data_IF_500185826674
#
_entry.id   IF_500185826674
#
_cell.length_a   1.000
_cell.length_b   1.000
_cell.length_c   1.000
_cell.angle_alpha   90.00
_cell.angle_beta   90.00
_cell.angle_gamma   90.00
#
_symmetry.space_group_name_H-M   'P 1'
#
loop_
_entity.id
_entity.type
_entity.pdbx_description
1 polymer ?
#
# COMPACT_ATOMS: atom_id res chain seq x y z
N UNK A 1 21.34 -27.60 5.85
CA UNK A 1 19.54 -27.92 5.62
C UNK A 1 18.97 -27.27 5.39
N UNK A 2 18.34 -27.08 4.37
CA UNK A 2 17.39 -26.13 3.20
C UNK A 2 16.83 -25.06 3.92
N UNK A 3 16.59 -23.98 4.51
CA UNK A 3 15.24 -23.12 5.21
C UNK A 3 15.70 -21.41 4.57
N UNK A 4 15.86 -21.80 2.73
CA UNK A 4 15.62 -20.19 1.84
C UNK A 4 14.49 -20.36 0.74
N UNK A 5 13.51 -21.35 0.92
CA UNK A 5 12.55 -20.97 -0.03
C UNK A 5 11.59 -21.03 0.65
N UNK A 6 10.86 -20.91 1.66
CA UNK A 6 10.14 -20.93 2.32
C UNK A 6 9.38 -19.50 2.43
N UNK A 7 10.12 -18.44 2.67
CA UNK A 7 10.58 -16.97 3.01
C UNK A 7 9.77 -16.36 1.51
N UNK A 8 10.27 -16.67 0.32
CA UNK A 8 10.17 -15.68 -0.68
C UNK A 8 9.01 -15.20 -1.30
N UNK A 9 8.09 -16.52 -1.50
CA UNK A 9 6.65 -15.96 -2.26
C UNK A 9 6.03 -15.26 -0.73
N UNK A 10 6.00 -15.19 0.79
CA UNK A 10 5.81 -15.40 1.74
C UNK A 10 6.60 -13.47 1.82
N UNK A 11 7.32 -13.22 1.27
CA UNK A 11 7.90 -11.93 1.15
C UNK A 11 7.56 -10.90 0.17
N UNK A 12 6.77 -11.62 -1.01
CA UNK A 12 6.54 -10.84 -2.02
C UNK A 12 5.21 -10.33 -1.51
N UNK A 13 4.17 -11.27 -0.97
CA UNK A 13 2.81 -10.76 -0.45
C UNK A 13 3.07 -9.95 0.99
N UNK A 14 4.55 -9.92 1.53
CA UNK A 14 4.59 -9.18 2.70
C UNK A 14 5.20 -8.25 2.18
N UNK A 15 6.27 -8.09 1.39
CA UNK A 15 6.85 -7.04 0.84
C UNK A 15 5.38 -6.26 -0.12
N UNK A 16 5.02 -6.29 -0.83
CA UNK A 16 4.21 -5.45 -1.17
C UNK A 16 2.87 -4.80 0.15
N UNK A 17 2.91 -5.61 1.17
CA UNK A 17 2.26 -5.40 2.48
C UNK A 17 2.95 -4.61 3.55
N UNK A 18 4.33 -4.75 3.57
CA UNK A 18 5.05 -4.03 4.68
C UNK A 18 6.29 -3.35 4.02
N UNK A 19 6.51 -3.19 2.71
CA UNK A 19 7.72 -2.26 2.43
C UNK A 19 6.91 -0.89 2.31
N UNK A 20 6.86 -0.31 3.31
CA UNK A 20 7.01 1.38 3.65
C UNK A 20 7.36 0.84 5.60
N UNK A 21 8.73 1.19 5.48
CA UNK A 21 9.59 1.61 5.41
C UNK A 21 10.89 1.04 4.71
N UNK A 22 11.85 0.16 4.07
CA UNK A 22 13.28 0.39 4.07
C UNK A 22 13.95 0.28 2.93
N UNK A 23 15.18 0.40 2.23
CA UNK A 23 15.91 0.28 1.33
C UNK A 23 16.19 1.67 0.16
N UNK A 24 17.35 1.93 -0.09
CA UNK A 24 18.98 1.42 0.38
C UNK A 24 19.92 1.63 -1.35
N UNK A 25 20.58 2.74 -1.37
CA UNK A 25 21.20 3.03 -2.80
C UNK A 25 21.25 2.91 -4.11
N UNK A 26 20.81 3.58 -5.32
CA UNK A 26 22.18 3.21 -6.14
C UNK A 26 21.46 3.93 -7.84
N UNK A 27 21.46 4.99 -8.40
CA UNK A 27 21.91 5.79 -9.71
C UNK A 27 21.39 5.41 -10.94
N UNK A 28 20.89 6.39 -11.31
CA UNK A 28 19.98 6.42 -12.71
C UNK A 28 20.38 6.36 -14.24
N UNK A 29 19.50 6.14 -15.22
CA UNK A 29 19.32 6.90 -16.21
C UNK A 29 18.07 7.24 -17.14
N UNK A 30 18.25 8.38 -18.05
CA UNK A 30 17.10 9.21 -18.20
C UNK A 30 15.70 8.63 -19.21
N UNK A 31 14.50 9.16 -18.95
CA UNK A 31 13.10 8.25 -19.93
C UNK A 31 12.68 9.37 -19.99
N UNK A 32 12.00 8.69 -21.09
CA UNK A 32 11.10 8.96 -22.11
C UNK A 32 9.40 9.51 -21.94
N UNK A 33 9.54 10.53 -22.42
CA UNK A 33 7.40 11.10 -21.65
C UNK A 33 6.32 9.62 -22.28
N UNK A 34 5.78 9.54 -21.10
CA UNK A 34 4.88 8.19 -21.16
C UNK A 34 3.03 9.22 -21.82
N UNK A 35 2.48 8.28 -22.35
CA UNK A 35 1.05 8.36 -22.99
C UNK A 35 0.18 8.23 -21.56
N UNK A 36 -0.98 8.80 -21.84
CA UNK A 36 -2.03 8.98 -20.85
C UNK A 36 -2.44 7.88 -19.46
N UNK A 37 -2.99 7.73 -18.51
CA UNK A 37 -3.28 6.65 -17.32
C UNK A 37 -4.59 6.39 -16.90
N UNK A 38 -4.66 5.15 -16.98
CA UNK A 38 -6.24 4.71 -16.45
C UNK A 38 -6.04 5.40 -15.06
N UNK A 39 -7.39 5.41 -15.07
CA UNK A 39 -8.40 6.58 -13.52
C UNK A 39 -8.15 5.29 -12.30
N UNK A 40 -7.85 5.82 -11.28
CA UNK A 40 -8.27 5.33 -9.86
C UNK A 40 -9.54 4.95 -9.47
N UNK A 41 -10.89 4.64 -10.50
CA UNK A 41 -12.14 4.62 -10.82
C UNK A 41 -12.51 3.15 -10.17
N UNK A 42 -12.13 1.92 -9.94
CA UNK A 42 -12.31 0.53 -9.79
C UNK A 42 -12.07 0.06 -8.43
N UNK A 43 -11.99 0.79 -7.81
CA UNK A 43 -12.06 0.14 -6.38
C UNK A 43 -13.71 -0.25 -5.80
N UNK A 44 -14.77 0.30 -6.19
CA UNK A 44 -16.42 0.20 -6.09
C UNK A 44 -16.45 -1.00 -6.57
N UNK A 45 -15.93 -0.90 -7.70
CA UNK A 45 -15.97 -2.21 -8.93
C UNK A 45 -15.47 -3.57 -8.29
N UNK A 46 -14.78 -3.47 -7.30
CA UNK A 46 -14.25 -4.46 -6.49
C UNK A 46 -14.77 -5.77 -5.53
N UNK A 47 -15.17 -6.99 -5.75
CA UNK A 47 -15.52 -7.73 -4.65
C UNK A 47 -14.83 -8.18 -3.53
N UNK A 48 -15.18 -7.54 -2.27
CA UNK A 48 -14.78 -8.02 -1.28
C UNK A 48 -14.94 -9.01 -0.03
N UNK A 49 -14.46 -9.77 1.00
CA UNK A 49 -15.48 -10.66 1.53
C UNK A 49 -16.50 -9.85 2.11
N UNK A 50 -17.85 -10.49 2.33
CA UNK A 50 -18.86 -9.98 2.95
C UNK A 50 -18.90 -9.60 4.28
N UNK A 51 -17.87 -8.84 5.21
CA UNK A 51 -17.82 -8.42 6.69
C UNK A 51 -17.07 -7.26 6.52
N UNK A 52 -17.16 -6.44 7.44
CA UNK A 52 -16.54 -5.17 8.17
C UNK A 52 -14.81 -5.17 8.01
N UNK A 53 -14.43 -4.85 6.40
CA UNK A 53 -13.38 -4.73 6.63
C UNK A 53 -12.23 -3.37 6.92
N UNK A 54 -11.21 -3.66 8.08
CA UNK A 54 -10.57 -2.61 8.39
C UNK A 54 -9.34 -2.39 7.40
N UNK A 55 -9.11 -2.98 6.69
CA UNK A 55 -7.94 -2.33 5.66
C UNK A 55 -8.54 -3.70 4.25
N UNK A 56 -8.42 -2.54 3.40
CA UNK A 56 -8.51 -2.60 1.97
C UNK A 56 -7.48 -2.35 0.80
N UNK A 57 -6.81 -3.36 0.72
CA UNK A 57 -6.03 -2.92 -0.84
C UNK A 57 -6.33 -4.36 -2.07
N UNK A 58 -6.03 -2.86 -3.01
CA UNK A 58 -6.06 -3.24 -4.33
C UNK A 58 -5.32 -2.66 -5.32
N UNK A 59 -4.49 -3.32 -6.07
CA UNK A 59 -3.50 -3.33 -6.96
C UNK A 59 -4.02 -3.91 -8.21
N UNK A 60 -3.91 -3.30 -9.46
CA UNK A 60 -3.69 -3.55 -10.88
C UNK A 60 -3.81 -3.02 -11.65
N UNK A 61 -2.91 -3.62 -12.43
CA UNK A 61 -2.32 -2.41 -13.22
C UNK A 61 -2.90 -2.29 -14.81
N UNK A 62 -2.63 -1.93 -15.90
CA UNK A 62 -3.22 -1.40 -17.04
C UNK A 62 -3.13 -2.94 -18.19
N UNK A 63 -1.98 -3.42 -17.89
CA UNK A 63 -1.48 -5.09 -18.27
C UNK A 63 -1.68 -6.12 -17.13
N UNK A 64 -1.50 -6.86 -17.64
CA UNK A 64 -1.41 -8.41 -16.37
C UNK A 64 0.13 -8.12 -16.24
N UNK A 65 0.51 -8.18 -15.27
CA UNK A 65 1.93 -8.10 -14.65
C UNK A 65 2.49 -9.55 -14.94
N UNK A 66 3.80 -9.43 -15.47
CA UNK A 66 4.40 -10.58 -15.35
C UNK A 66 5.14 -10.97 -14.30
N UNK A 67 5.06 -12.16 -13.74
CA UNK A 67 5.89 -11.98 -12.11
C UNK A 67 7.07 -13.83 -13.12
N UNK A 68 8.18 -13.50 -13.35
CA UNK A 68 9.28 -14.57 -13.45
C UNK A 68 9.25 -15.23 -12.63
N UNK A 69 8.81 -16.52 -13.19
CA UNK A 69 9.09 -18.28 -12.56
C UNK A 69 10.08 -18.26 -11.76
N UNK A 70 11.64 -17.38 -11.97
CA UNK A 70 12.89 -17.81 -10.96
C UNK A 70 12.48 -16.74 -9.92
N UNK A 71 11.51 -15.57 -9.67
CA UNK A 71 11.68 -14.95 -8.60
C UNK A 71 10.30 -15.57 -7.58
N UNK A 72 9.75 -16.58 -8.34
CA UNK A 72 8.17 -17.09 -7.31
C UNK A 72 8.53 -18.68 -6.86
N UNK A 73 9.72 -19.20 -7.50
CA UNK A 73 9.91 -20.82 -8.00
C UNK A 73 9.10 -21.57 -8.31
N UNK A 74 8.28 -20.88 -9.37
CA UNK A 74 6.93 -21.66 -10.24
C UNK A 74 7.93 -22.46 -11.39
N UNK A 75 7.35 -23.56 -11.95
CA UNK A 75 7.56 -23.85 -13.15
C UNK A 75 7.76 -23.13 -14.59
N UNK A 76 6.76 -22.13 -14.50
CA UNK A 76 6.60 -20.97 -15.49
C UNK A 76 6.62 -19.66 -15.35
N UNK A 77 6.67 -18.41 -15.71
CA UNK A 77 6.08 -17.24 -15.47
C UNK A 77 4.58 -17.07 -15.46
N UNK A 78 4.31 -16.07 -14.27
CA UNK A 78 3.09 -16.06 -14.11
C UNK A 78 2.42 -14.90 -14.78
N UNK A 79 1.33 -14.58 -15.40
CA UNK A 79 0.70 -13.61 -15.65
C UNK A 79 -0.49 -13.12 -14.69
N UNK A 80 -0.22 -12.40 -13.47
CA UNK A 80 -1.35 -11.61 -12.65
C UNK A 80 -1.91 -10.15 -13.08
N UNK A 81 -3.25 -10.56 -12.98
CA UNK A 81 -4.01 -9.34 -13.33
C UNK A 81 -4.62 -8.66 -12.24
N UNK A 82 -4.78 -9.15 -11.21
CA UNK A 82 -4.68 -7.86 -10.18
C UNK A 82 -4.76 -8.88 -8.34
N UNK A 83 -4.48 -8.17 -7.27
CA UNK A 83 -3.90 -8.54 -6.16
C UNK A 83 -4.82 -7.71 -5.26
N UNK A 84 -5.77 -8.45 -4.26
CA UNK A 84 -6.78 -7.50 -3.07
C UNK A 84 -6.37 -8.27 -1.83
N UNK A 85 -6.18 -6.97 -0.96
CA UNK A 85 -5.57 -7.64 0.42
C UNK A 85 -6.43 -6.72 1.27
N UNK A 86 -6.85 -7.92 2.28
CA UNK A 86 -8.05 -7.38 3.35
C UNK A 86 -7.37 -7.75 4.53
N UNK A 87 -7.70 -7.12 5.47
CA UNK A 87 -7.36 -6.95 6.62
C UNK A 87 -8.75 -6.74 7.83
N UNK A 88 -9.25 -7.85 8.80
CA UNK A 88 -10.25 -7.90 9.33
C UNK A 88 -9.96 -7.88 10.91
N UNK A 89 -10.27 -7.03 11.93
CA UNK A 89 -10.15 -7.53 13.28
C UNK A 89 -11.59 -7.54 13.80
N UNK A 90 -11.58 -8.75 15.01
CA UNK A 90 -12.59 -9.06 15.45
C UNK A 90 -12.14 -9.08 16.89
N UNK A 91 -12.97 -8.62 17.99
CA UNK A 91 -11.84 -8.32 19.26
C UNK A 91 -10.45 -7.53 19.27
N UNK A 92 -10.11 -8.12 19.85
CA UNK A 92 -8.12 -8.12 20.02
C UNK A 92 -7.75 -9.04 18.60
N UNK A 93 -8.09 -9.54 18.26
CA UNK A 93 -7.35 -10.26 16.95
C UNK A 93 -7.53 -9.60 15.68
N UNK A 94 -6.72 -9.80 14.92
CA UNK A 94 -6.31 -8.93 13.41
C UNK A 94 -5.90 -10.27 12.24
N UNK A 95 -6.40 -10.50 11.43
CA UNK A 95 -6.30 -11.82 10.65
C UNK A 95 -6.11 -10.52 9.22
N UNK A 96 -5.56 -11.61 8.30
CA UNK A 96 -5.16 -11.22 6.82
C UNK A 96 -5.63 -12.02 5.55
N UNK A 97 -6.30 -11.56 4.84
CA UNK A 97 -6.81 -12.49 3.54
C UNK A 97 -6.35 -11.54 2.36
N UNK A 98 -6.50 -12.53 1.43
CA UNK A 98 -6.17 -11.95 0.41
C UNK A 98 -6.46 -12.37 -1.11
N UNK A 99 -6.47 -12.53 -2.63
CA UNK A 99 -6.97 -12.74 -3.52
C UNK A 99 -5.95 -12.00 -4.62
N UNK A 100 -5.42 -13.50 -5.34
CA UNK A 100 -4.38 -13.49 -6.40
C UNK A 100 -5.06 -14.07 -7.49
N UNK A 101 -5.38 -13.02 -8.26
CA UNK A 101 -6.64 -13.19 -9.71
C UNK A 101 -5.43 -13.19 -11.05
N UNK A 102 -5.15 -13.96 -11.41
CA UNK A 102 -4.20 -14.38 -12.68
C UNK A 102 -5.34 -14.29 -13.82
N UNK A 103 -4.45 -14.67 -14.73
CA UNK A 103 -5.01 -14.48 -16.10
C UNK A 103 -5.75 -15.89 -16.79
N UNK A 104 -5.11 -16.32 -16.52
CA UNK A 104 -5.44 -18.18 -16.58
C UNK A 104 -5.40 -19.12 -15.78
N UNK A 105 -6.65 -19.77 -15.64
CA UNK A 105 -7.42 -20.64 -14.51
C UNK A 105 -6.44 -21.89 -14.54
N UNK A 106 -5.21 -22.62 -15.57
CA UNK A 106 -4.31 -23.33 -15.66
C UNK A 106 -3.08 -22.76 -14.77
N UNK A 107 -2.69 -21.76 -14.91
CA UNK A 107 -1.79 -21.07 -14.51
C UNK A 107 -1.73 -20.97 -12.88
N UNK A 108 -3.35 -20.59 -12.33
CA UNK A 108 -3.70 -20.83 -10.88
C UNK A 108 -3.81 -22.16 -10.82
N UNK A 109 -4.47 -22.63 -11.12
CA UNK A 109 -4.23 -24.26 -10.50
C UNK A 109 -2.50 -24.70 -10.18
N UNK A 110 -1.71 -24.24 -11.06
CA UNK A 110 -0.69 -25.06 -10.72
C UNK A 110 0.22 -24.19 -9.58
N UNK A 111 0.38 -23.02 -9.62
CA UNK A 111 0.43 -21.87 -8.14
C UNK A 111 -0.04 -22.61 -7.36
N UNK A 112 -1.15 -22.36 -7.28
CA UNK A 112 -2.46 -23.16 -5.79
C UNK A 112 -1.69 -24.60 -5.71
N UNK A 113 -1.14 -25.62 -6.33
CA UNK A 113 -0.56 -26.59 -5.93
C UNK A 113 0.66 -26.81 -5.57
N UNK A 114 1.35 -25.42 -4.98
CA UNK A 114 2.58 -25.53 -4.98
C UNK A 114 2.65 -24.45 -3.44
N UNK A 115 1.29 -24.44 -3.09
CA UNK A 115 1.39 -23.54 -1.66
C UNK A 115 1.46 -24.14 -1.17
N UNK A 116 2.63 -24.63 -0.23
CA UNK A 116 2.16 -26.14 0.48
C UNK A 116 1.42 -25.30 1.80
N UNK A 117 0.56 -26.54 2.04
CA UNK A 117 -0.24 -26.25 3.81
C UNK A 117 0.86 -26.17 5.27
N UNK A 118 0.96 -24.43 5.21
CA UNK A 118 1.94 -24.32 6.11
C UNK A 118 0.95 -23.90 7.65
N UNK A 119 1.83 -24.55 8.87
CA UNK A 119 0.76 -23.60 10.12
C UNK A 119 0.15 -22.11 9.91
N UNK A 120 -0.80 -22.12 9.92
CA UNK A 120 -1.67 -20.39 9.54
C UNK A 120 -1.52 -19.75 8.20
N UNK A 121 -1.97 -20.97 7.22
CA UNK A 121 -1.98 -20.43 5.92
C UNK A 121 -2.69 -21.58 5.43
N UNK A 122 -3.88 -20.88 5.09
CA UNK A 122 -4.98 -21.68 4.01
C UNK A 122 -5.58 -20.93 3.06
N UNK A 123 -5.65 -21.63 1.92
CA UNK A 123 -5.36 -21.62 0.67
C UNK A 123 -6.91 -22.62 0.13
N UNK A 124 -7.64 -21.40 -1.36
CA UNK A 124 -8.92 -21.84 -1.96
C UNK A 124 -8.46 -21.29 -3.39
N UNK A 125 -8.79 -22.01 -4.21
CA UNK A 125 -8.88 -22.27 -5.57
C UNK A 125 -9.93 -22.01 -6.15
N UNK A 126 -10.16 -20.82 -6.86
CA UNK A 126 -11.68 -20.49 -7.61
C UNK A 126 -11.36 -20.19 -8.81
N UNK A 127 -11.38 -21.03 -9.99
CA UNK A 127 -11.10 -20.61 -11.30
C UNK A 127 -9.95 -20.22 -11.32
N UNK A 128 -9.53 -18.68 -11.75
CA UNK A 128 -8.05 -18.19 -12.39
C UNK A 128 -7.71 -17.52 -11.10
N UNK A 129 -8.63 -17.54 -9.40
CA UNK A 129 -8.26 -16.57 -8.62
C UNK A 129 -7.63 -17.75 -7.37
N UNK A 130 -6.53 -17.17 -7.14
CA UNK A 130 -6.26 -18.48 -5.19
C UNK A 130 -6.41 -17.25 -4.28
N UNK A 131 -7.19 -17.55 -3.33
CA UNK A 131 -7.18 -17.27 -2.19
C UNK A 131 -6.29 -17.44 -1.39
N UNK A 132 -5.54 -16.64 -0.51
CA UNK A 132 -5.26 -16.74 0.95
C UNK A 132 -5.79 -16.34 2.40
N UNK A 133 -5.70 -16.74 3.33
CA UNK A 133 -5.80 -16.41 4.78
C UNK A 133 -4.97 -16.63 5.51
N UNK A 134 -4.65 -15.93 6.28
CA UNK A 134 -3.19 -16.40 7.31
C UNK A 134 -3.89 -15.79 8.91
N UNK A 135 -3.62 -16.65 9.60
CA UNK A 135 -3.76 -17.12 10.74
C UNK A 135 -4.92 -18.15 11.19
N UNK A 136 -5.09 -18.17 12.53
CA UNK A 136 -6.30 -18.91 13.16
C UNK A 136 -6.84 -18.75 14.28
N UNK A 137 -6.85 -17.29 13.98
CA UNK A 137 -7.63 -16.69 15.17
C UNK A 137 -9.21 -16.39 14.94
N UNK A 138 -10.26 -16.16 14.99
CA UNK A 138 -11.67 -16.11 15.40
C UNK A 138 -11.98 -14.81 13.99
N UNK A 139 -11.11 -13.98 13.55
CA UNK A 139 -10.96 -12.92 12.51
C UNK A 139 -10.68 -13.92 11.55
N UNK A 140 -9.63 -15.07 11.29
CA UNK A 140 -9.11 -15.41 10.41
C UNK A 140 -10.28 -17.10 10.14
N UNK A 141 -11.05 -17.49 10.80
CA UNK A 141 -11.97 -18.19 10.43
C UNK A 141 -12.71 -17.89 10.09
N UNK A 142 -13.51 -15.83 10.00
CA UNK A 142 -14.55 -15.86 9.19
C UNK A 142 -13.97 -15.59 8.13
N UNK A 143 -13.10 -14.79 7.64
CA UNK A 143 -12.50 -14.63 6.24
C UNK A 143 -12.50 -15.80 5.37
N UNK A 144 -11.87 -17.51 6.12
CA UNK A 144 -12.00 -18.60 5.51
C UNK A 144 -13.27 -19.01 5.35
N UNK A 145 -14.34 -18.87 6.14
CA UNK A 145 -15.30 -18.52 6.26
C UNK A 145 -16.20 -18.27 4.60
N UNK A 146 -16.21 -16.80 4.69
CA UNK A 146 -17.10 -16.06 3.46
C UNK A 146 -16.34 -16.48 2.33
N UNK A 147 -14.71 -16.83 2.01
CA UNK A 147 -14.43 -17.16 0.77
C UNK A 147 -14.63 -18.74 0.63
N UNK A 148 -14.99 -19.58 1.44
CA UNK A 148 -15.78 -20.88 1.31
C UNK A 148 -16.83 -20.41 0.71
N UNK A 149 -17.83 -20.13 1.63
CA UNK A 149 -19.27 -20.28 1.25
C UNK A 149 -19.64 -19.14 -0.33
N UNK A 150 -18.09 -18.43 -0.83
CA UNK A 150 -18.53 -17.19 -2.00
C UNK A 150 -19.77 -16.19 -1.18
N UNK A 151 -19.44 -15.83 0.14
CA UNK A 151 -20.29 -14.79 0.05
C UNK A 151 -19.03 -13.37 0.09
N UNK A 152 -19.80 -12.79 -1.32
CA UNK A 152 -18.73 -11.28 -1.60
C UNK A 152 -19.61 -10.53 -1.88
N UNK A 153 -19.56 -9.39 -1.40
CA UNK A 153 -20.37 -8.06 -1.63
C UNK A 153 -19.28 -6.91 -2.86
N UNK A 154 -19.95 -6.02 -3.33
CA UNK A 154 -19.20 -5.21 -3.98
C UNK A 154 -18.55 -4.09 -2.65
N UNK A 155 -17.37 -3.62 -2.55
CA UNK A 155 -16.65 -2.66 -1.86
C UNK A 155 -17.60 -1.31 -2.10
N UNK A 156 -18.22 -1.03 -0.76
CA UNK A 156 -19.36 -0.20 -0.35
C UNK A 156 -19.10 1.10 0.61
N UNK A 157 -17.66 0.82 0.93
CA UNK A 157 -17.23 1.73 2.29
C UNK A 157 -17.43 3.32 1.50
N UNK A 158 -18.51 4.07 1.79
CA UNK A 158 -18.42 5.31 1.41
C UNK A 158 -17.46 6.59 1.68
N UNK A 159 -17.00 6.05 3.12
CA UNK A 159 -15.81 6.56 3.62
C UNK A 159 -14.57 6.27 3.01
N UNK A 160 -14.16 5.41 2.43
CA UNK A 160 -12.83 4.91 2.12
C UNK A 160 -12.54 5.53 0.38
N UNK A 161 -13.91 5.27 -0.25
CA UNK A 161 -13.97 5.57 -1.60
C UNK A 161 -13.75 7.33 -1.53
N UNK A 162 -14.25 7.74 -0.99
CA UNK A 162 -14.60 9.50 -0.76
C UNK A 162 -13.49 9.58 -0.60
N UNK A 163 -12.41 8.72 0.07
CA UNK A 163 -11.65 9.29 0.82
C UNK A 163 -10.22 9.30 -0.36
N UNK A 164 -10.05 7.58 -0.98
CA UNK A 164 -9.53 7.79 -2.49
C UNK A 164 -9.44 8.68 -3.63
N UNK A 165 -10.61 8.82 -3.74
CA UNK A 165 -11.40 9.98 -4.37
C UNK A 165 -10.44 11.24 -4.42
N UNK A 166 -10.74 11.60 -3.22
CA UNK A 166 -9.25 13.04 -2.88
C UNK A 166 -7.80 12.40 -3.13
N UNK A 167 -7.45 11.47 -3.80
CA UNK A 167 -6.24 11.47 -4.23
C UNK A 167 -5.79 11.80 -5.48
N UNK A 168 -4.95 11.79 -6.05
CA UNK A 168 -4.59 12.14 -7.73
C UNK A 168 -5.33 11.03 -8.19
N UNK A 169 -6.41 11.19 -9.65
CA UNK A 169 -7.49 10.14 -10.89
C UNK A 169 -6.06 10.27 -11.27
N UNK A 170 -5.56 10.05 -11.83
CA UNK A 170 -4.70 10.52 -12.63
C UNK A 170 -3.60 11.36 -13.76
N UNK A 171 -2.73 11.10 -14.68
CA UNK A 171 -2.20 11.78 -15.11
C UNK A 171 -0.72 11.67 -15.69
N UNK A 172 0.55 12.24 -14.98
CA UNK A 172 1.81 12.25 -15.60
C UNK A 172 1.90 10.61 -14.11
N UNK A 173 1.20 10.90 -13.31
CA UNK A 173 1.33 9.75 -11.93
C UNK A 173 0.43 8.87 -11.98
N UNK A 174 0.65 7.49 -12.61
CA UNK A 174 -0.26 6.67 -12.46
C UNK A 174 -0.50 5.79 -11.44
N UNK A 175 -1.96 5.97 -10.93
CA UNK A 175 -2.51 4.85 -10.11
C UNK A 175 -2.32 3.40 -10.48
N UNK A 176 -1.47 2.88 -9.63
CA UNK A 176 -0.94 1.16 -9.91
C UNK A 176 -1.72 0.51 -8.92
N UNK A 177 -1.69 1.21 -7.80
CA UNK A 177 -2.94 0.24 -6.56
C UNK A 177 -3.10 1.62 -5.15
N UNK A 178 -4.62 0.70 -4.76
CA UNK A 178 -4.69 1.89 -3.37
C UNK A 178 -4.95 1.04 -2.26
N UNK A 179 -4.72 1.40 -1.00
CA UNK A 179 -6.09 1.14 0.29
C UNK A 179 -6.23 2.28 0.81
N UNK A 180 -7.78 1.40 1.41
CA UNK A 180 -8.44 2.01 2.73
C UNK A 180 -8.03 1.09 3.80
N UNK A 181 -7.62 1.98 4.55
CA UNK A 181 -7.62 1.71 6.44
C UNK A 181 -8.24 2.59 7.39
N UNK A 182 -9.34 1.68 8.05
CA UNK A 182 -10.08 2.08 8.87
C UNK A 182 -9.51 1.85 10.20
N UNK A 183 -8.83 3.27 10.87
CA UNK A 183 -8.57 3.22 11.94
C UNK A 183 -9.00 2.36 13.23
N UNK A 184 -8.63 1.49 14.05
CA UNK A 184 -9.19 0.52 15.04
C UNK A 184 -7.97 0.95 16.02
N UNK A 185 -8.69 0.29 17.31
CA UNK A 185 -7.55 0.40 18.55
C UNK A 185 -6.59 -0.62 18.40
N UNK A 186 -6.97 -1.73 17.59
CA UNK A 186 -6.13 -2.96 17.55
C UNK A 186 -5.11 -2.74 16.07
N UNK A 187 -5.56 -2.30 14.85
CA UNK A 187 -4.88 -2.08 13.75
C UNK A 187 -3.58 -0.95 14.36
N UNK A 188 -4.12 -0.29 14.96
CA UNK A 188 -3.16 1.10 15.95
C UNK A 188 -2.27 0.96 16.54
N UNK A 189 -2.78 -0.34 17.33
CA UNK A 189 -2.07 -1.18 18.21
C UNK A 189 -0.97 -1.90 17.86
N UNK A 190 -1.56 -2.66 16.26
CA UNK A 190 -0.39 -3.49 15.77
C UNK A 190 0.52 -2.45 15.04
N UNK A 191 0.27 -1.32 14.30
CA UNK A 191 1.45 -0.41 13.85
C UNK A 191 2.47 0.05 14.94
N UNK A 192 1.90 0.28 16.49
CA UNK A 192 2.70 0.78 17.08
C UNK A 192 3.99 -0.26 17.53
N UNK A 193 3.50 -1.39 17.59
CA UNK A 193 4.35 -2.77 18.18
C UNK A 193 5.56 -2.88 17.76
N UNK A 194 5.86 -2.61 15.91
CA UNK A 194 7.37 -3.00 15.66
C UNK A 194 8.36 -1.56 15.55
N UNK A 195 7.76 -0.90 16.19
CA UNK A 195 8.10 0.65 16.09
C UNK A 195 9.19 1.20 17.33
N UNK A 196 10.10 1.01 17.43
CA UNK A 196 11.23 1.87 18.96
C UNK A 196 12.05 3.18 18.67
N UNK A 197 11.56 3.67 16.46
CA UNK A 197 12.36 4.58 16.00
C UNK A 197 11.79 6.10 17.07
N UNK A 198 13.05 7.41 17.05
CA UNK A 198 11.81 8.48 16.94
C UNK A 198 10.96 9.13 16.33
N UNK A 199 11.70 8.92 14.75
CA UNK A 199 10.25 9.34 13.75
C UNK A 199 9.42 8.66 13.51
N UNK A 200 8.92 7.97 14.13
CA UNK A 200 7.82 6.75 14.30
C UNK A 200 6.66 7.46 15.53
N UNK A 201 7.94 8.02 16.88
CA UNK A 201 6.58 8.81 17.44
C UNK A 201 5.74 9.97 17.22
N UNK A 202 6.42 10.49 15.98
CA UNK A 202 5.52 11.37 15.45
C UNK A 202 4.19 11.19 14.52
N UNK A 203 4.28 9.86 14.11
CA UNK A 203 3.49 9.06 13.19
C UNK A 203 2.75 8.69 14.06
N UNK A 204 2.76 8.04 15.33
CA UNK A 204 2.09 7.49 16.56
C UNK A 204 1.44 9.20 16.98
N UNK A 205 2.01 10.12 17.34
CA UNK A 205 1.54 11.39 17.86
C UNK A 205 0.20 11.97 17.34
N UNK A 206 0.55 12.15 15.92
CA UNK A 206 -0.29 12.54 15.13
C UNK A 206 -1.41 10.98 15.16
N UNK A 207 -1.52 9.94 14.36
CA UNK A 207 -2.92 9.48 14.35
C UNK A 207 -3.26 9.13 16.17
N UNK A 208 -3.10 9.18 16.90
CA UNK A 208 -3.58 9.51 18.22
C UNK A 208 -4.27 10.67 18.76
N UNK A 209 -3.45 11.52 18.46
CA UNK A 209 -4.12 13.21 18.19
C UNK A 209 -5.21 13.01 17.02
N UNK A 210 -5.04 13.07 15.76
CA UNK A 210 -6.05 13.83 14.63
C UNK A 210 -7.48 12.66 15.09
N UNK A 211 -7.18 11.73 15.69
CA UNK A 211 -8.98 10.71 15.67
C UNK A 211 -9.39 10.56 14.67
N UNK A 212 -8.21 9.74 14.17
CA UNK A 212 -8.30 9.50 12.25
C UNK A 212 -9.65 8.60 12.27
N UNK A 213 -10.84 9.11 11.03
CA UNK A 213 -11.58 8.72 10.39
C UNK A 213 -11.37 7.89 9.46
N UNK A 214 -10.31 8.04 8.44
CA UNK A 214 -10.12 7.05 7.29
C UNK A 214 -8.35 7.33 7.15
N UNK A 215 -7.95 6.53 6.68
CA UNK A 215 -6.63 6.33 5.97
C UNK A 215 -6.84 6.25 4.69
N UNK A 216 -5.99 6.39 3.30
CA UNK A 216 -6.11 6.28 2.50
C UNK A 216 -4.59 6.39 1.63
N UNK A 217 -4.08 5.53 1.01
CA UNK A 217 -3.03 5.16 0.21
C UNK A 217 -3.12 5.36 -1.34
N UNK A 218 -2.32 5.72 -1.69
CA UNK A 218 -2.49 5.48 -3.24
C UNK A 218 -0.63 4.97 -3.68
N UNK A 219 -0.32 4.00 -4.49
CA UNK A 219 0.83 3.33 -4.88
C UNK A 219 0.92 4.02 -6.54
N UNK A 220 1.61 5.00 -6.51
CA UNK A 220 1.82 5.67 -7.94
C UNK A 220 3.22 5.21 -9.32
N UNK A 221 3.14 4.97 -10.14
CA UNK A 221 4.34 5.31 -10.94
C UNK A 221 4.03 5.82 -12.40
N UNK A 222 4.69 6.07 -13.05
CA UNK A 222 4.74 6.78 -14.15
C UNK A 222 4.68 5.74 -16.06
N UNK A 223 4.82 4.57 -15.24
CA UNK A 223 4.66 3.26 -16.28
C UNK A 223 4.49 2.34 -15.37
N UNK A 224 4.36 1.39 -16.23
CA UNK A 224 4.28 -0.29 -15.51
C UNK A 224 4.86 -0.10 -14.78
N UNK A 225 4.79 -0.97 -13.33
CA UNK A 225 5.60 -1.00 -12.11
C UNK A 225 6.44 -3.07 -12.83
N UNK A 226 7.66 -2.85 -13.35
CA UNK A 226 8.44 -4.39 -13.10
C UNK A 226 8.58 -4.59 -11.67
N UNK A 227 8.16 -5.43 -11.37
CA UNK A 227 7.65 -6.14 -10.14
C UNK A 227 9.16 -7.04 -10.16
N UNK A 228 10.04 -7.37 -11.83
CA UNK A 228 10.97 -7.80 -11.69
C UNK A 228 12.60 -7.17 -10.93
N UNK A 229 12.45 -5.51 -11.39
CA UNK A 229 13.03 -4.45 -10.86
C UNK A 229 12.99 -4.40 -9.65
N UNK A 230 11.47 -4.35 -9.08
CA UNK A 230 10.98 -3.87 -7.84
C UNK A 230 11.88 -4.89 -6.58
N UNK A 231 11.48 -5.99 -6.77
CA UNK A 231 12.11 -7.53 -6.47
C UNK A 231 13.85 -7.70 -6.41
N UNK A 232 14.24 -7.40 -7.54
CA UNK A 232 15.89 -7.17 -7.49
C UNK A 232 16.52 -5.98 -6.49
N UNK A 233 15.68 -4.96 -6.87
CA UNK A 233 16.00 -3.89 -5.77
C UNK A 233 15.89 -4.44 -4.24
N UNK A 234 14.66 -4.65 -4.09
CA UNK A 234 14.64 -5.35 -2.64
C UNK A 234 15.58 -6.49 -2.22
N UNK A 235 15.54 -7.42 -2.84
CA UNK A 235 16.68 -8.40 -2.93
C UNK A 235 17.92 -8.29 -2.65
N UNK A 236 19.21 -7.33 -3.42
CA UNK A 236 20.12 -6.70 -3.48
C UNK A 236 20.18 -5.48 -2.55
N UNK A 237 19.06 -5.11 -1.39
CA UNK A 237 19.29 -4.06 -0.43
C UNK A 237 19.33 -2.63 -1.20
N UNK A 238 18.45 -2.42 -2.87
CA UNK A 238 19.22 -1.35 -3.61
C UNK A 238 18.14 -0.33 -2.42
N UNK A 239 17.90 0.78 -3.67
CA UNK A 239 17.20 1.98 -3.52
C UNK A 239 15.78 1.86 -3.55
N UNK A 240 14.82 1.66 -3.46
CA UNK A 240 13.42 2.33 -4.00
C UNK A 240 13.37 3.37 -4.05
N UNK A 241 14.81 4.32 -4.55
CA UNK A 241 14.84 5.58 -5.34
C UNK A 241 14.86 5.18 -6.80
N UNK A 242 15.73 3.97 -7.10
CA UNK A 242 15.99 3.51 -8.12
C UNK A 242 14.78 3.11 -8.52
N UNK A 243 13.39 3.23 -7.93
CA UNK A 243 11.90 2.82 -8.68
C UNK A 243 11.28 3.98 -8.79
N UNK A 244 11.05 4.21 -10.01
CA UNK A 244 9.99 5.47 -9.96
C UNK A 244 8.97 5.43 -9.60
N UNK A 245 9.03 5.19 -8.13
CA UNK A 245 7.31 4.82 -7.44
C UNK A 245 6.86 6.42 -6.41
N UNK A 246 6.06 6.47 -6.13
CA UNK A 246 5.53 7.89 -5.37
C UNK A 246 4.56 6.63 -4.34
N UNK A 247 4.60 6.92 -3.08
CA UNK A 247 3.24 6.76 -2.55
C UNK A 247 2.57 8.13 -1.73
N UNK A 248 1.48 8.23 -2.04
CA UNK A 248 0.47 9.22 -1.32
C UNK A 248 -0.42 8.94 -0.78
N UNK A 249 -0.48 9.15 0.72
CA UNK A 249 -1.08 8.67 2.24
C UNK A 249 -1.85 10.34 2.55
N UNK A 250 -3.31 9.44 2.21
CA UNK A 250 -4.37 10.60 2.87
C UNK A 250 -4.55 10.54 4.72
N UNK A 251 -4.45 11.14 5.64
CA UNK A 251 -5.32 10.50 6.72
C UNK A 251 -6.17 11.92 7.02
N UNK A 252 -7.36 11.20 6.89
CA UNK A 252 -8.51 12.11 7.41
C UNK A 252 -9.36 12.41 8.86
N UNK A 253 -9.10 13.06 9.58
CA UNK A 253 -9.47 13.28 10.79
C UNK A 253 -11.21 13.75 11.13
N UNK A 254 -11.43 12.77 12.11
CA UNK A 254 -12.77 13.09 12.64
C UNK A 254 -12.91 14.77 13.11
N UNK A 255 -12.09 14.85 13.52
CA UNK A 255 -12.52 16.58 13.96
C UNK A 255 -12.03 17.47 12.90
N UNK A 256 -12.66 19.06 13.26
CA UNK A 256 -12.73 20.07 12.72
C UNK A 256 -11.50 20.51 12.40
N UNK A 257 -10.72 21.11 10.93
CA UNK A 257 -9.59 21.57 11.11
C UNK A 257 -9.20 22.99 11.21
N UNK A 258 -10.00 23.36 11.79
CA UNK A 258 -9.32 24.66 13.09
C UNK A 258 -8.46 24.15 14.09
N UNK A 259 -9.24 22.88 14.34
CA UNK A 259 -8.07 21.89 15.33
C UNK A 259 -7.08 21.29 15.09
N UNK A 260 -7.40 20.98 14.04
CA UNK A 260 -6.24 19.58 13.36
C UNK A 260 -4.92 20.05 13.10
N UNK A 261 -5.43 21.01 11.96
CA UNK A 261 -4.17 22.00 11.54
C UNK A 261 -3.38 22.89 12.10
N UNK A 262 -3.85 23.56 13.29
CA UNK A 262 -2.76 24.28 13.95
C UNK A 262 -1.95 23.13 15.10
N UNK A 263 -2.59 21.83 15.06
CA UNK A 263 -1.88 20.68 16.25
C UNK A 263 -0.89 20.20 15.29
N UNK A 264 -1.14 19.51 14.01
CA UNK A 264 -0.37 19.12 12.99
C UNK A 264 0.97 19.85 12.53
N UNK A 265 0.15 21.51 12.39
CA UNK A 265 1.59 22.15 11.77
C UNK A 265 2.95 22.23 13.00
N UNK A 266 1.92 22.52 14.53
CA UNK A 266 3.34 22.37 15.95
C UNK A 266 4.15 21.02 15.55
N UNK A 267 3.57 20.28 15.43
CA UNK A 267 3.79 19.07 15.65
C UNK A 267 5.48 18.56 14.41
N UNK A 268 4.80 19.21 12.84
CA UNK A 268 5.90 19.07 11.97
C UNK A 268 6.55 20.00 12.03
N UNK A 269 6.20 21.27 13.01
CA UNK A 269 7.37 21.81 13.46
C UNK A 269 8.58 21.92 14.56
N UNK A 270 8.31 21.04 15.32
CA UNK A 270 8.60 20.54 16.29
C UNK A 270 9.53 18.87 15.69
N UNK A 271 9.60 18.33 14.63
CA UNK A 271 10.08 17.31 13.79
C UNK A 271 10.83 17.97 12.97
N UNK A 272 10.85 19.14 12.88
CA UNK A 272 12.03 19.70 12.02
C UNK A 272 11.62 19.73 10.28
N UNK A 273 10.70 19.73 10.21
CA UNK A 273 9.80 20.17 8.75
C UNK A 273 9.99 21.62 8.54
N UNK A 274 10.66 22.21 7.30
CA UNK A 274 10.64 23.66 6.68
C UNK A 274 9.45 23.44 5.97
N UNK A 275 8.80 24.51 6.04
CA UNK A 275 7.48 25.19 5.45
C UNK A 275 8.06 25.53 3.97
N UNK A 276 7.30 25.17 3.11
CA UNK A 276 7.80 25.91 1.64
C UNK A 276 6.71 26.17 0.74
N UNK A 277 6.83 27.11 0.21
CA UNK A 277 5.59 27.68 -0.83
C UNK A 277 6.04 26.62 -2.45
N UNK A 278 4.88 25.87 -2.71
CA UNK A 278 5.58 24.87 -4.01
C UNK A 278 4.02 25.34 -4.74
N UNK A 279 3.87 25.78 -5.88
CA UNK A 279 2.91 26.13 -7.02
C UNK A 279 1.10 27.17 -5.94
N UNK A 280 1.79 27.76 -5.42
CA UNK A 280 0.77 28.39 -4.21
C UNK A 280 0.65 27.62 -3.49
N UNK A 281 0.99 26.52 -3.17
CA UNK A 281 0.34 25.85 -2.22
C UNK A 281 1.81 25.57 -0.84
N UNK A 282 0.84 25.54 0.21
CA UNK A 282 1.79 25.52 1.28
C UNK A 282 2.32 23.84 1.70
N UNK A 283 3.55 23.30 1.61
CA UNK A 283 4.21 22.31 1.75
C UNK A 283 5.15 22.09 2.69
N UNK A 284 5.20 21.48 3.83
CA UNK A 284 6.08 21.02 4.81
C UNK A 284 7.21 19.96 4.19
N UNK A 285 8.79 20.17 4.29
CA UNK A 285 9.06 19.35 3.70
C UNK A 285 10.39 18.95 4.74
N UNK A 286 10.43 17.34 4.84
CA UNK A 286 11.72 17.01 5.55
C UNK A 286 12.55 15.76 4.10
N UNK A 287 13.96 16.02 4.58
CA UNK A 287 14.22 14.75 4.02
C UNK A 287 14.40 13.90 4.92
N UNK A 288 13.61 12.47 4.76
CA UNK A 288 14.05 11.49 5.32
C UNK A 288 15.53 10.42 5.03
N UNK A 289 16.22 10.66 6.00
CA UNK A 289 17.75 10.17 6.13
C UNK A 289 17.23 8.49 6.52
N UNK A 290 17.57 7.86 5.37
CA UNK A 290 17.30 6.26 6.23
C UNK A 290 19.13 5.47 5.74
N UNK A 291 20.05 6.54 6.18
CA UNK A 291 21.59 5.89 6.25
C UNK A 291 22.26 5.67 5.13
N UNK A 292 21.46 5.42 4.64
CA UNK A 292 21.93 5.38 3.01
C UNK A 292 22.48 6.53 2.04
N UNK A 293 22.51 7.19 2.30
CA UNK A 293 23.40 8.67 1.22
C UNK A 293 22.02 9.76 0.43
N UNK A 294 21.30 8.95 0.16
CA UNK A 294 20.15 10.04 -0.14
C UNK A 294 19.12 9.91 0.54
N UNK A 295 18.42 11.19 0.78
CA UNK A 295 17.44 11.14 1.66
C UNK A 295 16.17 11.61 0.78
N UNK A 296 15.16 10.81 1.02
CA UNK A 296 13.98 10.60 0.09
C UNK A 296 13.07 12.06 0.48
N UNK A 297 12.55 12.96 -0.02
CA UNK A 297 11.68 13.87 -0.18
C UNK A 297 10.46 13.22 0.45
N UNK A 298 10.03 13.62 2.13
CA UNK A 298 8.68 13.62 2.70
C UNK A 298 8.40 14.90 2.89
N UNK A 299 7.22 14.94 1.62
CA UNK A 299 6.27 16.28 1.32
C UNK A 299 4.80 16.02 2.27
N UNK A 300 4.79 17.53 2.92
CA UNK A 300 3.03 17.27 4.11
C UNK A 300 2.40 18.24 3.93
N UNK A 301 1.37 18.01 3.01
CA UNK A 301 -0.02 19.13 2.70
C UNK A 301 -0.78 19.15 3.67
N UNK A 302 -1.08 20.01 4.34
CA UNK A 302 -2.80 19.92 5.19
C UNK A 302 -3.77 21.17 4.95
N UNK A 303 -5.12 20.22 4.94
CA UNK A 303 -6.00 21.12 4.11
C UNK A 303 -6.75 20.60 5.23
N UNK A 304 -7.55 21.50 5.72
CA UNK A 304 -8.80 21.56 7.06
C UNK A 304 -8.09 20.65 7.76
N UNK A 305 -9.26 19.08 7.55
CA UNK A 305 -8.86 18.08 8.53
C UNK A 305 -8.30 16.76 7.88
N UNK A 306 -7.48 17.53 6.83
CA UNK A 306 -7.11 16.53 5.78
C UNK A 306 -5.35 16.37 5.80
N UNK A 307 -4.61 15.19 6.04
CA UNK A 307 -3.34 15.71 6.29
C UNK A 307 -2.88 14.48 4.43
N UNK A 308 -2.11 15.30 4.32
CA UNK A 308 -1.53 14.40 2.85
C UNK A 308 -0.04 14.43 3.19
N UNK A 309 0.63 13.20 2.43
CA UNK A 309 2.02 12.38 3.03
C UNK A 309 2.46 12.00 1.65
N UNK A 310 3.58 12.94 1.15
CA UNK A 310 4.17 11.95 0.06
C UNK A 310 5.59 11.16 -0.18
N UNK A 311 5.62 10.18 -0.73
CA UNK A 311 7.28 9.53 -0.16
C UNK A 311 7.35 9.39 -1.79
N UNK A 312 8.55 9.65 -2.66
CA UNK A 312 8.69 8.80 -3.40
C UNK A 312 10.69 9.28 -3.87
N UNK A 313 11.09 8.54 -4.63
CA UNK A 313 12.25 8.29 -5.29
C UNK A 313 12.57 9.09 -5.73
N UNK A 314 11.96 10.21 -6.42
CA UNK A 314 12.73 11.42 -6.55
C UNK A 314 12.00 12.70 -6.14
N UNK A 315 12.61 14.37 -6.04
CA UNK A 315 11.36 15.08 -5.32
C UNK A 315 10.63 15.83 -6.31
N UNK A 316 11.10 16.04 -7.75
CA UNK A 316 9.96 16.20 -8.69
C UNK A 316 9.00 15.39 -8.79
N UNK A 317 9.15 14.23 -8.85
CA UNK A 317 8.10 13.43 -8.62
C UNK A 317 7.00 13.63 -7.84
N UNK A 318 7.93 13.67 -6.29
CA UNK A 318 7.15 13.99 -4.77
C UNK A 318 6.17 15.10 -4.81
N UNK A 319 7.06 16.08 -5.63
CA UNK A 319 6.08 17.58 -5.85
C UNK A 319 5.03 17.65 -6.90
N UNK A 320 4.79 16.26 -8.25
CA UNK A 320 3.84 16.53 -8.63
C UNK A 320 2.89 15.66 -8.43
N UNK A 321 3.06 14.75 -7.39
CA UNK A 321 2.23 13.73 -6.67
C UNK A 321 1.11 14.69 -5.56
N UNK A 322 2.14 15.45 -4.82
CA UNK A 322 1.64 16.93 -4.10
C UNK A 322 0.93 17.95 -4.49
N UNK A 323 1.24 18.22 -5.78
CA UNK A 323 0.15 19.15 -6.36
C UNK A 323 -1.00 18.79 -6.83
N UNK A 324 -0.80 17.85 -7.52
CA UNK A 324 -1.95 16.88 -8.61
C UNK A 324 -3.17 16.88 -7.51
N UNK A 325 -2.81 16.83 -6.00
CA UNK A 325 -4.30 17.06 -5.26
C UNK A 325 -5.22 18.10 -5.53
N UNK A 326 -6.60 17.53 -6.42
CA UNK A 326 -7.63 17.70 -6.24
C UNK A 326 -7.52 19.31 -7.49
N UNK A 327 -7.05 18.54 -8.48
CA UNK A 327 -6.82 19.74 -9.39
C UNK A 327 -7.76 18.52 -10.41
#
# INVERSE_FOLDING_TARGET
>A
MKIKAKTKLFVIFLALVIVIPMATVGCQEAEKPPTEAPAAGNLASTQVPNMNLDIYVYIKQDRPTSLPSAMINAPVDISVESLAIWGVSIEDDLAFGGALTLTEAGQAAEVHSQIKASRGIWSKLSGNIIYVVWGSSTAAESLKRAVTNNDFIYYDDEKGLRAIAALPAGGTTRLAGAAVVKPSKTLIGYISRGTDNKDLGMVNTIVSTARLDVIAAGLYAPDQIDVTRLARVIESGGDISQLDLGILVLLKSGLPGFIVEPGIKKLLTEAEFTERGLDGLTVYHRPLDTGGGQAFPLLVRIEDNRIYGVISGSESYAKTLITSINQ
#
